data_IF_923502295425
#
_entry.id   IF_923502295425
#
_cell.length_a   1.000
_cell.length_b   1.000
_cell.length_c   1.000
_cell.angle_alpha   90.00
_cell.angle_beta   90.00
_cell.angle_gamma   90.00
#
_symmetry.space_group_name_H-M   'P 1'
#
loop_
_entity.id
_entity.type
_entity.pdbx_description
1 polymer ?
#
# COMPACT_ATOMS: atom_id res chain seq x y z
N UNK A 1 1.26 -16.47 -46.31
CA UNK A 1 1.53 -15.00 -46.05
C UNK A 1 0.19 -14.30 -45.33
N UNK A 2 -0.88 -14.82 -45.59
CA UNK A 2 -2.37 -14.66 -45.05
C UNK A 2 -2.30 -14.66 -43.89
N UNK A 3 -2.79 -15.97 -43.73
CA UNK A 3 -2.55 -16.87 -42.20
C UNK A 3 -1.57 -16.23 -41.11
N UNK A 4 -0.45 -15.93 -41.22
CA UNK A 4 0.71 -15.56 -40.18
C UNK A 4 0.05 -14.10 -39.97
N UNK A 5 -0.33 -13.57 -40.71
CA UNK A 5 -0.67 -11.77 -40.42
C UNK A 5 -2.10 -11.60 -39.69
N UNK A 6 -3.48 -12.92 -39.97
CA UNK A 6 -4.17 -12.80 -39.29
C UNK A 6 -3.95 -13.56 -37.72
N UNK A 7 -3.36 -14.24 -37.36
CA UNK A 7 -2.58 -15.06 -36.55
C UNK A 7 -1.81 -13.82 -35.47
N UNK A 8 -1.20 -12.92 -35.89
CA UNK A 8 -0.47 -11.96 -35.26
C UNK A 8 -1.85 -10.63 -35.11
N UNK A 9 -2.64 -10.56 -35.69
CA UNK A 9 -3.82 -9.43 -35.47
C UNK A 9 -4.59 -10.04 -34.61
N UNK A 10 -4.95 -11.41 -34.66
CA UNK A 10 -5.54 -11.80 -33.29
C UNK A 10 -4.64 -11.91 -31.92
N UNK A 11 -3.45 -12.41 -32.03
CA UNK A 11 -2.85 -12.18 -30.68
C UNK A 11 -3.05 -10.77 -30.47
N UNK A 12 -2.58 -9.65 -30.93
CA UNK A 12 -1.94 -8.70 -30.61
C UNK A 12 -3.56 -8.17 -29.95
N UNK A 13 -4.74 -8.17 -31.00
CA UNK A 13 -6.27 -7.82 -30.13
C UNK A 13 -6.89 -8.41 -29.32
N UNK A 14 -6.26 -10.08 -29.40
CA UNK A 14 -7.27 -10.57 -27.86
C UNK A 14 -6.27 -10.62 -27.09
N UNK A 15 -5.10 -11.33 -26.90
CA UNK A 15 -4.39 -11.40 -25.94
C UNK A 15 -3.49 -10.57 -25.50
N UNK A 16 -2.65 -9.83 -25.91
CA UNK A 16 -2.12 -8.44 -25.54
C UNK A 16 -3.34 -7.47 -25.02
N UNK A 17 -3.84 -7.30 -25.77
CA UNK A 17 -5.01 -5.74 -25.44
C UNK A 17 -5.24 -6.36 -23.95
N UNK A 18 -5.91 -7.80 -23.77
CA UNK A 18 -6.70 -8.11 -22.33
C UNK A 18 -5.50 -8.07 -21.49
N UNK A 19 -4.14 -8.25 -21.90
CA UNK A 19 -3.58 -8.33 -20.40
C UNK A 19 -3.03 -7.25 -20.36
N UNK A 20 -2.96 -6.51 -21.15
CA UNK A 20 -2.39 -4.86 -21.12
C UNK A 20 -3.27 -4.25 -20.33
N UNK A 21 -4.39 -4.79 -20.47
CA UNK A 21 -5.60 -3.70 -20.09
C UNK A 21 -6.00 -3.72 -18.58
N UNK A 22 -5.70 -5.58 -17.78
CA UNK A 22 -5.93 -5.95 -16.78
C UNK A 22 -4.51 -5.46 -15.99
N UNK A 23 -2.99 -4.99 -16.59
CA UNK A 23 -1.84 -4.81 -15.83
C UNK A 23 -2.07 -2.92 -15.55
N UNK A 24 -2.77 -2.39 -17.00
CA UNK A 24 -3.66 -1.03 -16.68
C UNK A 24 -4.46 -0.79 -15.42
N UNK A 25 -5.21 -1.22 -15.12
CA UNK A 25 -6.36 -1.33 -14.14
C UNK A 25 -5.78 -0.89 -12.59
N UNK A 26 -4.04 -2.27 -12.66
CA UNK A 26 -3.78 -2.43 -11.48
C UNK A 26 -2.72 -1.14 -11.25
N UNK A 27 -2.17 -0.75 -12.18
CA UNK A 27 -1.74 0.61 -12.82
C UNK A 27 -2.32 1.91 -11.67
N UNK A 28 -3.67 1.68 -12.85
CA UNK A 28 -4.57 2.91 -12.25
C UNK A 28 -5.09 2.80 -10.90
N UNK A 29 -5.18 1.90 -10.76
CA UNK A 29 -5.63 1.70 -9.04
C UNK A 29 -4.50 2.15 -8.21
N UNK A 30 -3.22 2.14 -8.41
CA UNK A 30 -1.70 2.43 -7.54
C UNK A 30 -2.07 3.74 -7.47
N UNK A 31 -2.18 4.31 -8.95
CA UNK A 31 -1.80 5.54 -9.20
C UNK A 31 -2.85 6.31 -8.31
N UNK A 32 -4.22 6.37 -8.12
CA UNK A 32 -5.14 6.78 -7.37
C UNK A 32 -5.31 6.73 -5.65
N UNK A 33 -4.52 5.69 -5.45
CA UNK A 33 -4.69 5.17 -4.08
C UNK A 33 -2.93 6.47 -3.53
N UNK A 34 -2.03 6.09 -4.18
CA UNK A 34 -0.82 7.13 -3.96
C UNK A 34 -0.89 8.64 -3.71
N UNK A 35 -1.86 9.01 -4.98
CA UNK A 35 -2.54 9.82 -5.23
C UNK A 35 -2.71 10.46 -3.63
N UNK A 36 -4.18 9.48 -3.08
CA UNK A 36 -4.72 10.00 -2.00
C UNK A 36 -4.42 9.88 -1.16
N UNK A 37 -3.14 9.21 -0.74
CA UNK A 37 -2.37 9.22 0.11
C UNK A 37 -1.45 10.30 0.14
N UNK A 38 -0.91 10.66 -0.69
CA UNK A 38 0.04 11.95 -1.20
C UNK A 38 -0.82 13.72 -0.48
N UNK A 39 -2.07 13.64 -1.31
CA UNK A 39 -2.59 14.60 -0.98
C UNK A 39 -3.09 14.64 0.56
N UNK A 40 -3.12 13.63 1.24
CA UNK A 40 -3.51 13.61 2.81
C UNK A 40 -2.14 14.01 3.32
N UNK A 41 -1.26 13.37 2.80
CA UNK A 41 0.18 13.66 3.53
C UNK A 41 0.88 15.25 3.43
N UNK A 42 0.74 15.49 2.46
CA UNK A 42 1.31 17.22 1.57
C UNK A 42 0.14 18.30 3.29
N UNK A 43 -1.33 17.76 3.46
CA UNK A 43 -2.23 18.70 4.28
C UNK A 43 -1.53 18.26 5.66
N UNK A 44 -0.85 17.27 5.58
CA UNK A 44 -0.62 17.72 6.96
C UNK A 44 -1.76 16.57 7.98
N UNK A 45 -2.49 15.75 7.07
CA UNK A 45 -3.32 14.74 8.09
C UNK A 45 -3.16 13.70 9.00
N UNK A 46 -1.89 13.67 8.81
CA UNK A 46 -1.41 12.43 9.65
C UNK A 46 -0.20 13.35 10.68
N UNK A 47 0.00 14.09 10.75
CA UNK A 47 0.79 14.92 11.35
C UNK A 47 0.54 14.59 13.04
N UNK A 48 -1.16 14.48 13.71
CA UNK A 48 -1.45 14.13 14.58
C UNK A 48 -0.68 12.67 15.08
N UNK A 49 -0.35 11.70 14.30
CA UNK A 49 0.38 10.46 14.92
C UNK A 49 1.68 10.55 15.39
N UNK A 50 2.39 11.97 14.75
CA UNK A 50 3.51 11.87 15.76
C UNK A 50 3.12 12.17 16.97
N UNK A 51 2.48 12.88 17.40
CA UNK A 51 2.09 13.18 18.95
C UNK A 51 1.90 12.18 19.56
N UNK A 52 0.81 11.27 18.93
CA UNK A 52 0.28 9.62 19.60
C UNK A 52 1.72 8.95 19.49
N UNK A 53 2.65 9.06 18.64
CA UNK A 53 3.82 7.91 19.19
C UNK A 53 4.85 8.25 19.67
N UNK A 54 4.44 9.41 20.49
CA UNK A 54 5.94 9.90 20.81
C UNK A 54 5.67 9.82 23.01
N UNK A 55 6.23 9.33 22.78
CA UNK A 55 7.04 8.30 24.22
C UNK A 55 8.01 8.07 24.85
N UNK A 56 8.25 8.50 26.30
CA UNK A 56 9.48 7.85 26.91
C UNK A 56 10.35 6.62 26.99
N UNK A 57 9.38 6.14 27.09
CA UNK A 57 9.21 4.41 26.72
C UNK A 57 9.73 3.86 25.59
N UNK A 58 10.57 3.11 25.47
CA UNK A 58 10.90 2.26 24.11
C UNK A 58 9.88 1.48 23.47
N UNK A 59 9.75 0.94 24.48
CA UNK A 59 8.55 -0.40 23.95
C UNK A 59 7.34 0.01 23.99
N UNK A 60 6.90 1.26 24.50
CA UNK A 60 5.45 1.45 24.53
C UNK A 60 5.62 2.15 22.57
N UNK A 61 6.79 2.86 22.75
CA UNK A 61 6.88 3.11 21.28
C UNK A 61 7.00 2.85 20.17
N UNK A 62 7.64 1.53 20.40
CA UNK A 62 7.54 0.47 19.56
C UNK A 62 6.37 0.06 18.77
N UNK A 63 5.63 -0.78 19.61
CA UNK A 63 3.97 -0.96 19.60
C UNK A 63 3.11 -0.35 19.32
N UNK A 64 3.44 0.97 19.91
CA UNK A 64 2.33 2.10 19.03
C UNK A 64 2.71 2.31 17.62
N UNK A 65 3.99 2.71 16.98
CA UNK A 65 4.56 2.65 16.33
C UNK A 65 4.38 1.91 15.01
N UNK A 66 4.20 0.50 15.68
CA UNK A 66 3.84 -0.83 14.89
C UNK A 66 2.22 -1.01 14.80
N UNK A 67 1.44 -0.88 15.72
CA UNK A 67 0.49 -0.56 15.51
C UNK A 67 -0.41 0.27 14.71
N UNK A 68 -0.16 1.40 14.62
CA UNK A 68 -0.39 2.59 14.03
C UNK A 68 0.07 1.94 12.38
N UNK A 69 1.40 1.54 12.30
CA UNK A 69 1.56 1.25 10.83
C UNK A 69 0.74 0.08 10.31
N UNK A 70 0.40 -0.94 11.16
CA UNK A 70 -0.41 -2.01 10.74
C UNK A 70 -1.39 -1.61 10.32
N UNK A 71 -2.51 -0.72 10.84
CA UNK A 71 -3.60 -0.69 10.79
C UNK A 71 -3.61 0.71 9.30
N UNK A 72 -2.50 1.72 9.39
CA UNK A 72 -2.64 2.70 8.23
C UNK A 72 -2.05 1.40 6.95
N UNK A 73 -1.04 0.62 7.02
CA UNK A 73 -0.36 -0.41 5.89
C UNK A 73 -2.31 -1.06 5.10
N UNK A 74 -2.48 -1.69 6.31
CA UNK A 74 -4.14 -2.25 5.34
C UNK A 74 -5.50 -2.21 4.71
N UNK A 75 -5.25 -0.09 4.91
CA UNK A 75 -5.89 0.48 4.42
C UNK A 75 -5.29 1.68 3.12
N UNK A 76 -3.63 1.65 3.03
CA UNK A 76 -3.17 2.32 1.94
C UNK A 76 -2.02 1.12 1.56
N UNK A 77 -1.33 1.32 0.38
CA UNK A 77 -0.50 0.31 0.29
C UNK A 77 0.79 0.35 1.03
N UNK A 78 1.93 -1.02 1.45
CA UNK A 78 2.43 -1.44 2.47
C UNK A 78 3.71 -0.43 1.68
N UNK A 79 3.92 0.10 0.50
CA UNK A 79 5.19 1.05 0.36
C UNK A 79 5.04 2.09 1.06
N UNK A 80 3.79 3.08 0.21
CA UNK A 80 3.71 4.10 1.11
C UNK A 80 3.55 4.21 2.59
N UNK A 81 2.96 3.70 3.31
CA UNK A 81 2.93 3.61 4.48
C UNK A 81 4.37 3.42 5.01
N UNK A 82 5.51 2.58 4.78
CA UNK A 82 6.26 2.16 5.28
C UNK A 82 7.50 3.62 5.23
N UNK A 83 7.50 4.39 3.85
CA UNK A 83 8.23 5.49 3.92
C UNK A 83 7.83 6.79 4.40
N UNK A 84 6.04 6.74 5.30
CA UNK A 84 5.65 7.85 5.56
C UNK A 84 6.10 7.38 7.18
N UNK A 85 6.03 6.02 7.67
CA UNK A 85 6.73 5.41 9.02
C UNK A 85 7.52 5.61 9.11
N UNK A 86 8.65 5.20 8.77
CA UNK A 86 10.26 5.65 8.82
C UNK A 86 10.86 7.04 8.94
N UNK A 87 9.90 7.52 7.75
CA UNK A 87 10.01 9.60 7.69
C UNK A 87 9.67 10.42 9.39
N UNK A 88 9.00 9.63 9.75
CA UNK A 88 7.81 9.86 10.81
C UNK A 88 8.83 9.49 12.15
N UNK A 89 9.19 8.23 11.95
CA UNK A 89 10.16 7.64 13.15
C UNK A 89 11.56 8.22 13.20
N UNK A 90 12.35 8.46 11.91
CA UNK A 90 13.52 9.19 12.09
C UNK A 90 13.60 11.09 12.61
N UNK A 91 12.58 11.18 12.78
CA UNK A 91 12.06 12.69 13.39
C UNK A 91 11.74 12.37 14.95
N UNK A 92 11.69 11.39 15.41
CA UNK A 92 11.43 10.69 16.79
C UNK A 92 12.59 10.25 17.28
N UNK A 93 13.40 9.28 16.44
CA UNK A 93 14.64 8.62 17.34
C UNK A 93 15.61 9.04 16.76
N UNK A 94 16.47 9.55 17.38
CA UNK A 94 17.76 10.39 17.75
C UNK A 94 18.72 8.66 17.06
N UNK A 95 18.53 7.82 18.04
CA UNK A 95 19.92 7.10 17.77
C UNK A 95 19.93 6.57 16.69
N UNK A 96 20.70 5.97 15.60
CA UNK A 96 20.82 5.22 14.70
C UNK A 96 20.88 3.77 15.08
N UNK A 97 21.24 3.19 16.05
CA UNK A 97 21.02 1.77 16.69
C UNK A 97 19.53 1.59 16.45
N UNK A 98 19.05 2.33 17.40
CA UNK A 98 17.66 2.30 17.64
C UNK A 98 16.84 2.24 16.57
N UNK A 99 16.93 3.62 15.20
CA UNK A 99 16.10 3.20 13.96
C UNK A 99 16.39 2.26 13.25
N UNK A 100 17.10 1.25 13.59
CA UNK A 100 17.62 -0.34 13.05
C UNK A 100 15.66 -0.84 13.58
N UNK A 101 16.10 -1.21 14.80
CA UNK A 101 15.00 -2.08 15.59
C UNK A 101 13.34 -1.73 15.50
N UNK A 102 13.30 -0.09 14.92
CA UNK A 102 12.41 0.87 15.05
C UNK A 102 11.83 0.37 13.85
N UNK A 103 12.90 0.42 12.94
CA UNK A 103 12.78 0.54 11.43
C UNK A 103 12.20 -1.14 10.74
N UNK A 104 12.90 -1.82 11.56
CA UNK A 104 12.46 -3.58 11.01
C UNK A 104 10.97 -3.32 11.81
N UNK A 105 10.45 -2.87 12.82
CA UNK A 105 9.35 -3.06 13.25
C UNK A 105 8.62 -2.71 12.24
N UNK A 106 8.46 -1.08 11.67
CA UNK A 106 7.69 -0.78 10.96
C UNK A 106 7.68 -1.86 9.64
N UNK A 107 8.74 -2.04 9.10
CA UNK A 107 8.23 -3.01 7.29
C UNK A 107 7.55 -4.23 7.92
N UNK A 108 8.10 -4.82 9.26
CA UNK A 108 7.20 -6.35 9.10
C UNK A 108 5.54 -5.75 9.57
N UNK A 109 5.42 -4.73 10.33
CA UNK A 109 4.04 -3.99 10.38
C UNK A 109 3.43 -3.66 9.04
N UNK A 110 3.89 -2.84 7.87
CA UNK A 110 3.87 -2.46 6.76
C UNK A 110 3.23 -3.90 6.23
N UNK A 111 4.15 -4.90 5.93
CA UNK A 111 4.07 -5.87 5.26
C UNK A 111 2.90 -7.03 5.97
N UNK A 112 2.54 -7.45 6.56
CA UNK A 112 1.71 -7.97 7.19
C UNK A 112 0.25 -7.34 7.60
N UNK A 113 0.46 -5.61 7.85
CA UNK A 113 -1.16 -5.11 7.56
C UNK A 113 -1.39 -4.98 5.80
N UNK A 114 -0.73 -4.36 5.08
CA UNK A 114 -0.98 -4.73 3.91
C UNK A 114 -1.32 -5.88 3.43
N UNK A 115 -0.66 -7.29 3.46
CA UNK A 115 -1.33 -8.45 3.51
C UNK A 115 -2.54 -8.98 3.95
N UNK A 116 -2.98 -8.21 5.25
CA UNK A 116 -4.53 -8.28 5.29
C UNK A 116 -5.62 -8.19 4.81
N UNK A 117 -5.36 -7.18 3.79
CA UNK A 117 -6.45 -6.55 2.89
C UNK A 117 -6.20 -7.05 1.30
N UNK A 118 -7.33 -6.76 0.98
CA UNK A 118 -7.34 -7.07 -1.03
C UNK A 118 -6.54 -5.77 -1.73
N UNK A 119 -6.62 -4.50 -0.98
CA UNK A 119 -6.12 -2.98 -1.00
C UNK A 119 -5.00 -2.42 -0.65
N UNK A 120 -4.50 -3.22 0.38
CA UNK A 120 -3.49 -3.28 1.18
C UNK A 120 -2.09 -3.17 0.27
N UNK A 121 -1.97 -4.26 -0.68
CA UNK A 121 -0.66 -5.11 -1.55
C UNK A 121 -1.28 -5.30 -2.66
N UNK A 122 -0.48 -5.13 -3.68
CA UNK A 122 -0.62 -4.94 -5.19
C UNK A 122 -1.12 -6.82 -5.29
N UNK A 123 -0.51 -7.43 -4.54
CA UNK A 123 -0.45 -8.89 -4.62
C UNK A 123 -1.84 -9.46 -4.29
N UNK A 124 -2.78 -8.43 -3.42
CA UNK A 124 -4.26 -8.83 -3.03
C UNK A 124 -4.77 -9.06 -3.80
N UNK A 125 -4.85 -7.25 -4.60
CA UNK A 125 -5.79 -6.55 -5.49
C UNK A 125 -5.54 -7.71 -6.95
N UNK A 126 -4.51 -8.24 -7.22
CA UNK A 126 -4.66 -8.70 -8.71
C UNK A 126 -5.73 -10.33 -8.09
N UNK A 127 -5.62 -10.52 -6.57
CA UNK A 127 -6.47 -12.10 -6.99
C UNK A 127 -7.81 -11.52 -6.59
N UNK A 128 -8.35 -10.30 -6.03
CA UNK A 128 -9.32 -10.11 -6.12
C UNK A 128 -9.94 -9.59 -7.43
N UNK A 129 -9.37 -8.89 -8.30
CA UNK A 129 -9.94 -8.32 -9.58
C UNK A 129 -10.11 -9.28 -10.22
N UNK A 130 -9.55 -10.72 -10.11
CA UNK A 130 -9.37 -11.77 -10.71
C UNK A 130 -10.56 -12.55 -10.52
N UNK A 131 -11.58 -12.32 -9.27
CA UNK A 131 -12.50 -13.36 -8.75
C UNK A 131 -11.97 -14.18 -8.16
N UNK A 132 -10.96 -14.21 -7.36
CA UNK A 132 -10.21 -15.74 -6.86
C UNK A 132 -10.64 -15.61 -5.66
N UNK A 133 -11.14 -14.25 -5.16
CA UNK A 133 -11.21 -14.48 -3.83
C UNK A 133 -12.05 -12.68 -3.36
N UNK A 134 -13.12 -13.07 -2.03
CA UNK A 134 -13.54 -11.60 -1.91
C UNK A 134 -12.83 -11.11 -0.93
N UNK A 135 -13.42 -9.94 -1.12
CA UNK A 135 -12.53 -9.00 0.26
C UNK A 135 -12.72 -9.37 1.33
N UNK A 136 -13.70 -9.85 2.20
CA UNK A 136 -13.91 -10.03 3.92
C UNK A 136 -13.89 -11.74 3.58
N UNK A 137 -13.28 -12.58 2.96
CA UNK A 137 -12.83 -13.65 3.06
C UNK A 137 -11.54 -13.88 2.93
N UNK A 138 -10.68 -12.72 2.47
CA UNK A 138 -8.94 -12.93 1.97
C UNK A 138 -9.37 -12.20 3.94
N UNK A 139 -9.59 -11.68 4.41
CA UNK A 139 -9.15 -10.07 5.02
C UNK A 139 -9.43 -11.45 6.61
N UNK A 140 -10.39 -12.20 6.59
CA UNK A 140 -10.77 -12.87 8.05
C UNK A 140 -10.00 -13.96 7.75
N UNK A 141 -8.93 -14.89 6.96
CA UNK A 141 -8.53 -15.76 6.78
C UNK A 141 -7.61 -15.56 6.67
N UNK A 142 -6.81 -14.61 6.34
CA UNK A 142 -5.50 -13.95 6.71
C UNK A 142 -4.94 -13.15 7.91
N UNK A 143 -6.11 -12.76 8.77
CA UNK A 143 -6.11 -12.04 9.87
C UNK A 143 -5.52 -12.56 11.01
N UNK A 144 -5.53 -13.73 11.33
CA UNK A 144 -4.49 -14.29 12.42
C UNK A 144 -3.51 -14.82 11.85
N UNK A 145 -3.07 -15.46 10.56
CA UNK A 145 -1.59 -15.42 10.15
C UNK A 145 -0.90 -13.80 10.51
N UNK A 146 -1.57 -12.78 10.00
CA UNK A 146 -1.02 -11.67 10.04
C UNK A 146 -0.40 -10.99 10.79
N UNK A 147 -1.27 -11.31 12.30
CA UNK A 147 -1.49 -10.99 13.64
C UNK A 147 -0.07 -11.90 14.49
N UNK A 148 0.01 -12.78 13.84
CA UNK A 148 1.14 -13.87 14.43
C UNK A 148 2.60 -13.14 13.55
N UNK A 149 2.37 -13.36 12.64
CA UNK A 149 3.58 -12.95 11.58
C UNK A 149 4.29 -11.87 12.09
N UNK A 150 3.23 -10.78 12.62
CA UNK A 150 3.61 -8.59 13.43
C UNK A 150 3.98 -8.99 14.12
N UNK A 151 3.25 -9.79 15.46
CA UNK A 151 3.30 -9.48 16.98
C UNK A 151 4.56 -10.56 17.12
N UNK A 152 4.60 -11.68 16.86
CA UNK A 152 5.64 -12.48 17.41
C UNK A 152 7.29 -11.49 17.26
N UNK A 153 7.35 -11.04 15.84
CA UNK A 153 8.87 -10.55 15.67
C UNK A 153 8.81 -8.95 16.62
N UNK A 154 8.15 -8.59 16.38
CA UNK A 154 7.85 -7.07 17.45
C UNK A 154 7.88 -7.62 18.60
N UNK A 155 7.62 -8.07 19.02
CA UNK A 155 7.46 -8.66 20.66
C UNK A 155 9.28 -9.02 21.12
N UNK A 156 9.61 -9.46 20.26
CA UNK A 156 11.12 -10.48 19.89
C UNK A 156 11.92 -8.98 20.05
N UNK A 157 12.04 -7.60 18.76
CA UNK A 157 12.42 -6.60 18.74
C UNK A 157 12.50 -5.49 20.40
N UNK A 158 10.74 -5.73 20.42
CA UNK A 158 10.96 -5.09 22.04
C UNK A 158 11.59 -5.14 23.11
N UNK A 159 12.08 -6.38 23.14
CA UNK A 159 13.20 -7.21 23.97
C UNK A 159 14.44 -6.75 23.79
N UNK A 160 15.39 -6.38 22.53
CA UNK A 160 16.54 -5.72 22.63
C UNK A 160 16.41 -4.67 22.53
N UNK A 161 15.31 -3.65 22.88
CA UNK A 161 15.32 -2.23 22.90
C UNK A 161 15.50 -1.58 24.64
N UNK A 162 17.00 -1.18 24.75
CA UNK A 162 16.81 -0.41 26.27
C UNK A 162 15.31 0.18 26.80
N UNK A 163 14.98 0.73 27.95
CA UNK A 163 14.06 1.18 28.44
C UNK A 163 13.67 2.25 28.18
N UNK A 164 14.67 3.14 28.11
CA UNK A 164 14.80 4.59 27.76
C UNK A 164 15.08 5.03 26.13
N UNK A 165 14.35 5.37 25.67
CA UNK A 165 14.86 6.39 23.70
C UNK A 165 14.90 7.80 24.23
N UNK A 166 15.78 8.54 24.06
CA UNK A 166 15.96 9.56 23.50
C UNK A 166 15.58 10.23 22.41
N UNK A 167 14.34 11.15 22.85
CA UNK A 167 13.54 11.79 22.12
C UNK A 167 13.90 12.63 21.83
N UNK A 168 13.97 13.29 20.37
CA UNK A 168 13.80 14.61 20.38
C UNK A 168 12.59 15.40 20.77
N UNK A 169 12.69 16.48 20.97
CA UNK A 169 11.92 17.83 20.35
C UNK A 169 11.22 17.79 19.55
N UNK A 170 10.18 16.92 18.31
CA UNK A 170 10.07 16.94 17.72
C UNK A 170 9.50 18.94 17.19
N UNK A 171 10.17 19.48 16.98
CA UNK A 171 9.57 20.98 16.45
C UNK A 171 9.35 20.13 15.20
N UNK A 172 8.20 20.29 14.78
CA UNK A 172 7.60 19.89 14.09
C UNK A 172 7.87 20.90 12.41
N UNK A 173 8.81 20.30 11.37
CA UNK A 173 9.28 21.19 10.53
C UNK A 173 7.99 21.52 9.85
N UNK A 174 8.07 23.06 9.71
CA UNK A 174 7.11 24.45 9.33
C UNK A 174 5.75 24.11 8.75
N UNK A 175 5.36 22.17 8.42
CA UNK A 175 4.06 22.19 8.09
C UNK A 175 3.20 22.31 8.81
N UNK A 176 3.25 22.24 10.03
CA UNK A 176 1.93 22.55 11.12
C UNK A 176 1.31 23.64 11.35
N UNK A 177 2.37 24.54 11.72
CA UNK A 177 1.39 26.04 12.27
C UNK A 177 1.37 26.86 11.04
N UNK A 178 1.77 27.12 9.86
CA UNK A 178 1.09 28.12 8.57
C UNK A 178 0.73 27.22 7.66
N UNK A 179 -0.05 25.62 8.08
CA UNK A 179 -1.29 25.64 7.69
C UNK A 179 -2.27 26.15 7.74
N UNK A 180 -3.11 27.53 7.67
CA UNK A 180 -4.52 27.85 7.74
C UNK A 180 -5.42 26.70 7.76
N UNK A 181 -5.08 25.05 7.74
CA UNK A 181 -6.14 24.40 7.62
C UNK A 181 -6.66 23.85 9.31
N UNK A 182 -7.73 23.95 9.10
CA UNK A 182 -8.17 23.75 10.61
C UNK A 182 -7.99 22.56 10.76
N UNK A 183 -7.98 21.84 12.05
CA UNK A 183 -8.54 20.56 12.45
C UNK A 183 -9.81 19.72 11.64
N UNK A 184 -10.44 20.39 12.02
CA UNK A 184 -12.05 20.33 11.12
C UNK A 184 -11.56 19.53 9.30
N UNK A 185 -10.52 20.57 9.05
CA UNK A 185 -10.98 20.49 7.65
C UNK A 185 -9.80 19.68 7.26
N UNK A 186 -8.55 19.22 8.21
CA UNK A 186 -7.82 17.90 7.91
C UNK A 186 -8.49 17.01 8.24
N UNK A 187 -9.47 16.47 9.33
CA UNK A 187 -10.44 15.45 9.94
C UNK A 187 -11.18 14.81 8.66
N UNK A 188 -11.89 15.89 8.07
CA UNK A 188 -12.65 16.19 6.82
C UNK A 188 -12.20 15.50 5.61
N UNK A 189 -10.96 15.77 5.68
CA UNK A 189 -10.49 15.56 4.11
C UNK A 189 -9.36 13.82 4.61
N UNK A 190 -8.87 13.38 5.70
CA UNK A 190 -9.12 12.02 6.43
C UNK A 190 -10.55 10.81 6.08
N UNK A 191 -11.50 11.81 6.41
CA UNK A 191 -12.57 10.74 6.45
C UNK A 191 -12.67 11.04 4.73
N UNK A 192 -12.81 11.72 4.26
CA UNK A 192 -13.14 11.63 2.63
C UNK A 192 -12.15 10.79 1.72
N UNK A 193 -10.60 10.46 2.56
CA UNK A 193 -9.59 9.82 1.73
C UNK A 193 -9.65 8.31 2.04
N UNK A 194 -9.63 7.93 3.33
CA UNK A 194 -9.61 6.73 4.11
C UNK A 194 -10.90 6.24 4.06
N UNK A 195 -12.02 6.94 4.61
CA UNK A 195 -13.60 5.90 4.35
C UNK A 195 -14.14 5.70 3.01
N UNK A 196 -12.93 7.10 2.30
CA UNK A 196 -13.51 6.62 0.38
C UNK A 196 -12.77 5.54 0.01
N UNK A 197 -11.75 5.03 0.49
CA UNK A 197 -11.00 3.47 0.51
C UNK A 197 -11.35 2.69 1.15
N UNK A 198 -12.27 2.66 2.01
CA UNK A 198 -13.09 1.91 2.51
C UNK A 198 -14.01 1.22 1.78
N UNK A 199 -14.48 2.46 0.85
CA UNK A 199 -16.05 2.12 0.41
C UNK A 199 -15.38 1.81 -0.93
N UNK A 200 -14.57 1.30 -1.48
CA UNK A 200 -13.51 0.74 -2.96
C UNK A 200 -14.39 -0.42 -2.81
N UNK A 201 -14.68 -1.47 -2.13
CA UNK A 201 -15.03 -3.05 -1.63
C UNK A 201 -16.46 -2.98 -2.00
N UNK A 202 -16.82 -1.99 -1.16
CA UNK A 202 -18.22 -1.81 -1.51
C UNK A 202 -19.11 -1.57 -2.35
N UNK A 203 -18.38 -0.77 -3.52
CA UNK A 203 -18.54 -0.03 -4.39
C UNK A 203 -18.30 -0.71 -5.59
N UNK A 204 -17.23 -1.44 -5.53
CA UNK A 204 -17.31 -3.27 -6.28
C UNK A 204 -18.36 -4.11 -6.25
N UNK A 205 -18.34 -4.36 -5.25
CA UNK A 205 -19.77 -5.55 -4.63
C UNK A 205 -21.01 -5.02 -5.29
N UNK A 206 -21.41 -3.90 -5.24
CA UNK A 206 -22.46 -3.14 -5.61
C UNK A 206 -22.96 -3.18 -7.20
N UNK A 207 -21.57 -2.27 -8.16
CA UNK A 207 -21.61 -1.97 -9.14
C UNK A 207 -21.25 -3.16 -10.55
N UNK A 208 -20.34 -3.92 -9.39
CA UNK A 208 -19.58 -4.75 -9.88
C UNK A 208 -18.76 -4.36 -11.29
N UNK A 209 -17.92 -3.47 -11.04
CA UNK A 209 -16.71 -2.43 -12.26
C UNK A 209 -15.85 -2.71 -11.43
N UNK A 210 -14.66 -2.67 -12.09
CA UNK A 210 -13.46 -2.88 -11.54
C UNK A 210 -12.86 -1.64 -10.03
N UNK A 211 -12.02 -2.38 -9.70
CA UNK A 211 -11.93 -1.44 -8.19
C UNK A 211 -10.87 -0.12 -8.50
N UNK A 212 -10.80 0.16 -9.82
CA UNK A 212 -9.83 1.42 -10.31
C UNK A 212 -10.67 2.79 -10.26
N UNK A 213 -12.05 1.93 -11.11
CA UNK A 213 -12.87 2.99 -10.63
C UNK A 213 -13.34 3.48 -9.48
N UNK A 214 -13.62 2.90 -8.74
CA UNK A 214 -14.00 3.37 -7.22
C UNK A 214 -12.89 4.01 -6.67
N UNK A 215 -11.84 3.78 -6.71
CA UNK A 215 -10.56 4.43 -6.47
C UNK A 215 -10.29 5.90 -6.91
N UNK A 216 -10.77 6.18 -8.17
CA UNK A 216 -10.40 7.18 -9.27
C UNK A 216 -11.83 8.35 -8.88
N UNK A 217 -13.02 7.33 -8.26
CA UNK A 217 -13.96 8.33 -7.81
C UNK A 217 -13.36 9.16 -6.19
N UNK A 218 -12.92 8.47 -5.77
CA UNK A 218 -12.59 8.93 -4.25
C UNK A 218 -11.30 9.50 -4.72
N UNK A 219 -10.42 9.76 -5.29
CA UNK A 219 -9.36 10.50 -5.50
C UNK A 219 -9.83 11.24 -6.29
N UNK A 220 -11.42 11.80 -7.31
CA UNK A 220 -11.46 13.12 -7.78
C UNK A 220 -12.29 13.73 -6.80
N UNK A 221 -12.96 13.11 -6.00
CA UNK A 221 -13.78 13.67 -4.79
C UNK A 221 -12.82 14.64 -3.50
N UNK A 222 -11.75 13.94 -3.08
CA UNK A 222 -11.02 14.45 -2.17
C UNK A 222 -9.85 15.29 -2.91
N UNK A 223 -10.14 15.21 -4.61
CA UNK A 223 -9.31 16.64 -5.32
C UNK A 223 -10.02 17.83 -5.00
N UNK A 224 -11.11 17.59 -5.18
CA UNK A 224 -11.89 18.74 -5.50
C UNK A 224 -11.94 19.22 -3.84
N UNK A 225 -11.86 18.11 -2.67
CA UNK A 225 -12.52 18.74 -1.24
C UNK A 225 -10.64 19.65 -1.60
N UNK A 226 -9.72 19.41 -1.64
CA UNK A 226 -8.26 19.57 -1.70
C UNK A 226 -8.20 21.37 -1.77
N UNK A 227 -8.66 21.10 -3.27
CA UNK A 227 -9.00 22.59 -3.88
C UNK A 227 -9.83 23.65 -3.38
N UNK A 228 -10.88 23.23 -2.48
CA UNK A 228 -11.89 23.90 -2.19
C UNK A 228 -11.38 24.21 -0.67
N UNK A 229 -10.64 23.54 -0.21
CA UNK A 229 -9.83 23.71 1.31
C UNK A 229 -8.90 24.79 1.40
N UNK A 230 -8.09 23.99 -0.08
CA UNK A 230 -6.74 25.14 -0.27
C UNK A 230 -6.93 26.36 -0.95
N UNK A 231 -8.32 26.86 -1.39
CA UNK A 231 -8.36 27.62 -2.00
C UNK A 231 -7.74 29.42 -1.48
N UNK A 232 -7.98 29.38 -0.39
CA UNK A 232 -7.27 30.98 0.14
C UNK A 232 -5.91 30.85 0.15
N UNK A 233 -5.06 30.04 -0.12
CA UNK A 233 -3.78 29.83 0.21
C UNK A 233 -3.21 30.51 -1.52
N UNK A 234 -2.51 31.35 -1.44
CA UNK A 234 -2.01 32.26 -2.71
C UNK A 234 -0.55 31.88 -2.33
N UNK A 235 0.09 31.60 -2.04
CA UNK A 235 1.48 31.82 -1.98
C UNK A 235 2.47 30.45 -2.70
N UNK A 236 3.50 30.69 -3.85
CA UNK A 236 4.08 30.05 -4.59
C UNK A 236 4.32 28.72 -3.69
N UNK A 237 4.80 28.61 -2.60
CA UNK A 237 5.23 27.05 -1.75
C UNK A 237 3.67 26.26 -1.84
N UNK A 238 2.57 26.65 -2.31
CA UNK A 238 1.17 25.91 -1.76
C UNK A 238 1.25 25.54 -2.94
N UNK A 239 1.69 25.87 -4.47
CA UNK A 239 1.47 25.39 -5.52
C UNK A 239 2.02 23.69 -5.27
N UNK A 240 3.20 23.38 -4.59
CA UNK A 240 3.03 22.13 -4.39
C UNK A 240 2.24 21.27 -3.52
N UNK A 241 1.58 21.99 -2.80
CA UNK A 241 0.88 21.03 -2.13
C UNK A 241 -0.85 20.93 -2.97
N UNK A 242 -1.05 21.82 -4.06
CA UNK A 242 -2.20 21.46 -5.05
C UNK A 242 -2.40 20.50 -5.61
N UNK A 243 -0.71 20.21 -6.36
CA UNK A 243 -0.82 19.23 -7.06
C UNK A 243 0.13 17.89 -6.48
N UNK A 244 -0.47 16.64 -6.41
CA UNK A 244 0.15 15.33 -5.92
C UNK A 244 1.54 15.02 -6.74
N UNK A 245 2.54 15.14 -6.21
CA UNK A 245 4.02 14.65 -6.93
C UNK A 245 3.81 13.21 -7.13
N UNK A 246 2.90 12.21 -7.39
CA UNK A 246 2.81 11.41 -7.39
C UNK A 246 3.55 10.65 -8.57
N UNK A 247 4.04 11.55 -9.81
CA UNK A 247 4.99 11.16 -10.91
C UNK A 247 6.05 11.42 -10.48
N UNK A 248 6.49 11.21 -9.37
CA UNK A 248 7.73 11.47 -8.64
C UNK A 248 9.03 10.41 -9.65
N UNK A 249 9.79 10.16 -9.67
CA UNK A 249 10.81 9.01 -10.29
C UNK A 249 10.60 7.23 -9.94
N UNK A 250 10.22 7.89 -8.29
CA UNK A 250 10.36 6.33 -7.49
C UNK A 250 9.20 6.21 -7.62
N UNK A 251 7.96 6.23 -7.97
CA UNK A 251 6.28 6.31 -8.03
C UNK A 251 6.22 5.41 -9.31
N UNK A 252 6.73 6.29 -10.49
CA UNK A 252 6.90 5.94 -11.91
C UNK A 252 7.65 4.33 -11.95
N UNK A 253 8.73 4.15 -11.39
CA UNK A 253 9.79 3.28 -11.44
C UNK A 253 9.19 1.91 -10.99
N UNK A 254 8.39 2.09 -10.00
CA UNK A 254 7.61 1.24 -9.56
C UNK A 254 5.88 0.65 -9.94
N UNK A 255 5.49 1.77 -10.70
CA UNK A 255 4.76 1.17 -11.88
C UNK A 255 4.62 0.57 -12.82
N UNK A 256 6.02 1.19 -13.66
CA UNK A 256 6.38 0.39 -14.65
C UNK A 256 6.71 -1.34 -14.74
N UNK A 257 7.31 -1.63 -12.74
CA UNK A 257 7.56 -2.66 -12.32
C UNK A 257 6.42 -3.56 -12.36
N UNK A 258 5.47 -3.08 -11.72
CA UNK A 258 4.52 -3.79 -11.69
C UNK A 258 3.66 -4.22 -12.70
N UNK A 259 3.73 -3.65 -14.02
CA UNK A 259 3.27 -3.43 -14.95
C UNK A 259 4.36 -4.50 -15.89
N UNK A 260 5.32 -4.67 -16.25
CA UNK A 260 6.41 -5.45 -16.61
C UNK A 260 6.34 -6.86 -15.96
N UNK A 261 5.91 -7.30 -14.28
CA UNK A 261 5.80 -7.99 -13.85
C UNK A 261 5.00 -8.48 -14.55
N UNK A 262 3.27 -8.37 -14.58
CA UNK A 262 2.38 -8.71 -14.87
C UNK A 262 2.58 -9.29 -16.48
N UNK A 263 2.70 -8.13 -17.11
CA UNK A 263 2.92 -9.04 -18.60
C UNK A 263 3.74 -9.93 -18.85
N UNK A 264 5.20 -9.98 -18.04
CA UNK A 264 6.01 -10.92 -18.11
C UNK A 264 5.19 -12.34 -17.57
N UNK A 265 4.51 -12.45 -16.32
CA UNK A 265 3.75 -13.60 -15.83
C UNK A 265 2.69 -13.94 -16.98
N UNK A 266 1.94 -12.49 -17.78
CA UNK A 266 1.17 -13.28 -18.80
C UNK A 266 1.42 -14.17 -20.05
N UNK A 267 2.85 -13.71 -20.33
CA UNK A 267 3.80 -14.53 -21.39
C UNK A 267 3.86 -15.96 -20.85
N UNK A 268 4.39 -15.86 -19.89
CA UNK A 268 4.96 -17.13 -19.03
C UNK A 268 3.45 -18.16 -18.55
N UNK A 269 2.30 -17.69 -18.93
CA UNK A 269 1.06 -18.53 -18.63
C UNK A 269 0.70 -18.61 -20.05
N UNK A 270 0.81 -17.86 -20.98
CA UNK A 270 0.31 -18.01 -22.63
C UNK A 270 0.98 -19.31 -22.97
N UNK A 271 2.32 -19.67 -22.71
CA UNK A 271 3.18 -20.26 -22.83
C UNK A 271 3.24 -21.57 -22.39
N UNK A 272 1.86 -21.79 -21.36
CA UNK A 272 1.46 -23.34 -21.04
C UNK A 272 2.56 -23.61 -19.81
N UNK A 273 3.89 -23.02 -19.78
CA UNK A 273 4.60 -23.44 -18.77
C UNK A 273 4.25 -23.55 -17.21
N UNK A 274 3.42 -22.96 -16.96
CA UNK A 274 2.56 -22.75 -15.47
C UNK A 274 1.94 -24.42 -15.73
N UNK A 275 0.96 -24.22 -17.04
CA UNK A 275 -0.03 -25.61 -16.69
C UNK A 275 0.90 -27.11 -16.58
N UNK A 276 2.19 -27.09 -17.63
CA UNK A 276 2.67 -28.48 -17.24
C UNK A 276 2.92 -28.35 -15.96
N UNK A 277 3.90 -27.71 -15.51
CA UNK A 277 4.39 -27.20 -14.02
C UNK A 277 3.21 -28.08 -13.14
N UNK A 278 2.19 -27.43 -12.92
CA UNK A 278 0.84 -27.58 -12.35
C UNK A 278 0.58 -28.82 -12.16
N UNK A 279 0.24 -29.45 -13.84
CA UNK A 279 0.01 -31.05 -13.80
C UNK A 279 1.17 -31.96 -13.52
N UNK A 280 1.89 -31.37 -13.08
CA UNK A 280 3.30 -32.52 -12.69
C UNK A 280 3.44 -32.51 -10.90
N UNK A 281 2.75 -31.24 -10.36
CA UNK A 281 2.53 -31.39 -8.90
C UNK A 281 1.59 -31.84 -8.25
N UNK A 282 0.92 -33.04 -8.44
CA UNK A 282 -0.23 -33.81 -8.07
C UNK A 282 -0.81 -32.93 -6.42
N UNK A 283 -1.34 -31.91 -6.31
CA UNK A 283 -1.59 -31.40 -5.04
C UNK A 283 -2.25 -31.90 -4.42
N UNK A 284 -2.22 -32.63 -3.50
CA UNK A 284 -2.85 -33.26 -2.23
C UNK A 284 -2.98 -32.26 -1.07
N UNK A 285 -3.46 -32.60 0.02
CA UNK A 285 -3.70 -31.32 1.07
C UNK A 285 -2.32 -31.56 1.53
N UNK A 286 -1.60 -32.00 1.84
CA UNK A 286 -0.09 -31.83 1.93
C UNK A 286 1.06 -31.03 0.73
N UNK A 287 0.49 -30.88 -0.01
CA UNK A 287 1.30 -30.32 -1.18
C UNK A 287 1.03 -29.03 -1.00
N UNK A 288 -0.12 -28.43 -0.97
CA UNK A 288 -0.39 -27.51 -0.79
C UNK A 288 0.82 -26.42 0.47
N UNK A 289 0.77 -27.21 1.56
CA UNK A 289 1.84 -26.83 2.03
C UNK A 289 3.38 -26.75 2.07
N UNK A 290 3.53 -27.58 1.64
CA UNK A 290 4.95 -27.97 0.85
C UNK A 290 5.39 -26.38 -0.58
N UNK A 291 4.45 -26.79 -1.33
CA UNK A 291 4.34 -25.46 -2.31
C UNK A 291 4.26 -24.11 -1.53
N UNK A 292 3.38 -24.11 -0.80
CA UNK A 292 3.67 -22.68 -0.15
C UNK A 292 4.55 -22.47 0.93
N UNK A 293 5.07 -23.11 1.50
CA UNK A 293 6.15 -22.94 1.98
C UNK A 293 7.92 -22.75 0.89
N UNK A 294 7.88 -23.80 -0.32
CA UNK A 294 9.03 -23.46 -0.97
C UNK A 294 8.71 -21.92 -1.77
N UNK A 295 7.37 -21.56 -2.12
CA UNK A 295 7.28 -20.43 -3.02
C UNK A 295 7.80 -19.50 -1.92
N UNK A 296 7.22 -19.39 -0.74
CA UNK A 296 7.57 -18.63 0.41
C UNK A 296 9.18 -18.22 0.53
N UNK A 297 10.20 -19.32 0.54
CA UNK A 297 11.30 -19.67 0.60
C UNK A 297 11.80 -19.00 -0.84
N UNK A 298 11.54 -18.97 -1.78
CA UNK A 298 12.24 -19.10 -3.21
C UNK A 298 11.93 -17.35 -2.97
N UNK A 299 10.43 -16.69 -2.90
CA UNK A 299 10.39 -15.14 -2.41
C UNK A 299 11.10 -14.34 -1.99
N UNK A 300 11.68 -15.06 -0.68
CA UNK A 300 12.28 -14.43 0.59
C UNK A 300 14.31 -14.25 -0.21
N UNK A 301 14.27 -15.01 -1.23
CA UNK A 301 15.36 -15.01 -1.57
C UNK A 301 15.61 -13.70 -2.94
N UNK A 302 14.72 -14.04 -3.76
CA UNK A 302 14.57 -13.32 -4.66
C UNK A 302 14.42 -11.53 -4.17
#
# INVERSE_FOLDING_TARGET
ASSSVAVKQFIAQNIFLKYVGRAAEIVLFLLATMSIVEILQNNGCFDFLLRLMRTRNSRRMLWTMAVITFIISANLDNLTTTVMMLTMMRQLVVNHRHRLFFGSAIVLAANCGGALTVIGDPTGLVLWNNGFVTATNFSMTLLLPCLVAWALPTWWIGRSLPSVVATERVVLPYRGDDTNLNIWQRVLMLVVGIGGLWFIPTFHNITKLSPFLGALCVLSVLWIVNEVVNRKLITDEMIHRRTPRVLQYGVIQMMLFVMGTILALAVVKETGVLAKLSGAVHLGPADVWVAGVLTGMVSSVL
#
